data_IF_392917556907
#
_entry.id   IF_392917556907
#
_cell.length_a   1.000
_cell.length_b   1.000
_cell.length_c   1.000
_cell.angle_alpha   90.00
_cell.angle_beta   90.00
_cell.angle_gamma   90.00
#
_symmetry.space_group_name_H-M   'P 1'
#
loop_
_entity.id
_entity.type
_entity.pdbx_description
1 polymer ?
#
# COMPACT_ATOMS: atom_id res chain seq x y z
N UNK A 1 12.71 -4.76 2.64
CA UNK A 1 11.89 -5.69 0.99
C UNK A 1 11.66 -7.27 1.76
N UNK A 2 12.42 -7.73 1.87
CA UNK A 2 13.02 -9.55 1.66
C UNK A 2 11.50 -9.91 2.53
N UNK A 3 11.63 -8.91 4.05
CA UNK A 3 10.44 -9.67 5.20
C UNK A 3 9.52 -9.42 4.54
N UNK A 4 8.80 -8.11 4.22
CA UNK A 4 7.65 -7.36 4.13
C UNK A 4 7.05 -8.68 2.55
N UNK A 5 8.26 -8.59 1.60
CA UNK A 5 7.95 -9.09 0.36
C UNK A 5 7.14 -10.68 1.02
N UNK A 6 7.64 -11.29 1.79
CA UNK A 6 7.48 -12.89 2.29
C UNK A 6 6.31 -12.62 2.77
N UNK A 7 5.75 -11.83 4.17
CA UNK A 7 5.30 -11.87 4.96
C UNK A 7 3.85 -11.37 3.56
N UNK A 8 3.77 -10.40 3.12
CA UNK A 8 2.68 -9.81 2.07
C UNK A 8 2.23 -11.33 0.56
N UNK A 9 3.49 -12.47 0.81
CA UNK A 9 2.86 -13.20 -0.59
C UNK A 9 2.48 -14.22 0.69
N UNK A 10 2.47 -14.71 1.96
CA UNK A 10 2.03 -15.38 2.51
C UNK A 10 -0.04 -14.50 2.51
N UNK A 11 0.30 -13.56 2.71
CA UNK A 11 -1.19 -12.94 2.93
C UNK A 11 -1.81 -12.58 1.68
N UNK A 12 -1.25 -12.31 0.20
CA UNK A 12 -1.36 -12.52 -1.05
C UNK A 12 -2.06 -14.18 -1.38
N UNK A 13 -1.55 -15.22 -1.22
CA UNK A 13 -1.46 -16.24 -1.66
C UNK A 13 -3.20 -17.19 -0.66
N UNK A 14 -3.36 -16.49 0.23
CA UNK A 14 -4.29 -17.19 1.28
C UNK A 14 -5.49 -15.81 0.48
N UNK A 15 -5.15 -14.68 0.18
CA UNK A 15 -6.50 -13.85 -0.19
C UNK A 15 -6.39 -14.01 -2.31
N UNK A 16 -5.82 -15.38 -2.52
CA UNK A 16 -5.80 -15.44 -3.92
C UNK A 16 -6.94 -16.47 -3.59
N UNK A 17 -6.68 -17.78 -2.77
CA UNK A 17 -7.83 -18.70 -2.38
C UNK A 17 -8.99 -18.50 -1.91
N UNK A 18 -9.31 -16.96 -1.44
CA UNK A 18 -10.58 -16.87 -1.05
C UNK A 18 -11.54 -16.11 -2.13
N UNK A 19 -10.77 -16.15 -3.41
CA UNK A 19 -10.91 -15.51 -4.54
C UNK A 19 -11.18 -13.65 -4.40
N UNK A 20 -10.69 -13.57 -3.50
CA UNK A 20 -11.11 -12.02 -3.21
C UNK A 20 -9.98 -11.09 -4.31
N UNK A 21 -8.61 -11.35 -4.61
CA UNK A 21 -7.76 -10.64 -5.51
C UNK A 21 -7.89 -10.74 -6.89
N UNK A 22 -7.62 -9.71 -6.81
CA UNK A 22 -8.03 -8.63 -8.28
C UNK A 22 -6.33 -8.81 -8.84
N UNK A 23 -5.86 -9.86 -9.49
CA UNK A 23 -4.96 -10.35 -10.17
C UNK A 23 -4.42 -9.22 -11.33
N UNK A 24 -5.99 -9.06 -12.24
CA UNK A 24 -5.14 -8.00 -13.41
C UNK A 24 -5.06 -6.33 -13.23
N UNK A 25 -5.70 -5.75 -11.85
CA UNK A 25 -5.46 -4.50 -11.26
C UNK A 25 -3.95 -4.77 -10.64
N UNK A 26 -3.48 -5.60 -9.57
CA UNK A 26 -2.29 -5.73 -9.15
C UNK A 26 -1.24 -5.61 -9.78
N UNK A 27 -1.41 -6.59 -11.20
CA UNK A 27 -0.57 -6.37 -11.95
C UNK A 27 -0.10 -5.38 -12.54
N UNK A 28 -1.30 -4.84 -13.13
CA UNK A 28 -1.08 -3.19 -13.95
C UNK A 28 0.05 -2.48 -12.77
N UNK A 29 -0.20 -2.13 -11.75
CA UNK A 29 0.02 -1.33 -11.00
C UNK A 29 1.47 -1.88 -10.55
N UNK A 30 1.48 -2.75 -10.41
CA UNK A 30 3.09 -3.33 -10.36
C UNK A 30 3.91 -2.92 -11.21
N UNK A 31 4.05 -3.25 -12.48
CA UNK A 31 4.18 -2.92 -13.07
C UNK A 31 4.83 -1.59 -13.59
N UNK A 32 3.30 -0.68 -13.63
CA UNK A 32 3.89 0.70 -13.57
C UNK A 32 4.31 1.08 -12.51
N UNK A 33 3.91 0.67 -11.20
CA UNK A 33 5.11 1.03 -10.02
C UNK A 33 6.29 0.40 -10.06
N UNK A 34 6.85 -0.38 -10.72
CA UNK A 34 7.85 -1.16 -10.95
C UNK A 34 8.87 -0.74 -12.17
N UNK A 35 8.00 0.46 -13.29
CA UNK A 35 8.51 0.85 -14.18
C UNK A 35 8.95 1.95 -14.37
N UNK A 36 8.54 2.96 -12.90
CA UNK A 36 8.62 4.06 -12.39
C UNK A 36 9.75 4.30 -11.06
N UNK A 37 9.57 3.06 -10.53
CA UNK A 37 10.37 2.87 -9.23
C UNK A 37 12.19 3.37 -9.54
N UNK A 38 12.61 2.85 -10.10
CA UNK A 38 14.02 3.56 -10.52
C UNK A 38 14.09 5.41 -10.77
N UNK A 39 13.01 5.79 -11.55
CA UNK A 39 12.95 6.85 -11.56
C UNK A 39 13.02 7.73 -10.30
N UNK A 40 12.35 7.33 -9.03
CA UNK A 40 12.23 7.85 -7.87
C UNK A 40 13.70 7.21 -7.15
N UNK A 41 14.02 6.35 -7.59
CA UNK A 41 15.28 5.64 -6.75
C UNK A 41 16.76 6.74 -7.15
N UNK A 42 16.61 7.20 -8.44
CA UNK A 42 18.07 7.65 -9.11
C UNK A 42 17.92 9.29 -8.52
N UNK A 43 16.56 9.88 -8.14
CA UNK A 43 15.91 11.21 -7.81
C UNK A 43 16.61 10.87 -6.50
N UNK A 44 16.37 10.04 -5.69
CA UNK A 44 16.98 9.98 -4.28
C UNK A 44 18.41 10.13 -3.90
N UNK A 45 19.20 9.18 -4.58
CA UNK A 45 20.55 9.49 -4.70
C UNK A 45 20.73 11.03 -4.72
N UNK A 46 20.02 11.94 -5.79
CA UNK A 46 20.93 13.26 -5.52
C UNK A 46 20.13 14.39 -4.91
N UNK A 47 19.34 13.98 -3.75
CA UNK A 47 18.31 15.11 -2.55
C UNK A 47 19.68 14.82 -1.13
N UNK A 48 19.53 15.22 -0.90
CA UNK A 48 20.39 15.18 0.91
C UNK A 48 19.22 14.95 1.42
N UNK A 49 19.98 14.07 2.78
CA UNK A 49 19.60 12.86 3.67
C UNK A 49 18.27 13.83 4.39
N UNK A 50 18.06 15.17 4.46
CA UNK A 50 17.38 15.77 5.25
C UNK A 50 16.18 16.62 4.57
N UNK A 51 16.57 16.09 3.53
CA UNK A 51 15.36 16.58 2.35
C UNK A 51 14.06 15.47 2.13
N UNK A 52 15.28 14.01 1.80
CA UNK A 52 14.40 13.03 1.81
C UNK A 52 13.48 12.94 3.16
N UNK A 53 14.22 12.91 4.48
CA UNK A 53 13.14 12.82 5.33
C UNK A 53 12.41 14.25 5.65
N UNK A 54 12.43 14.87 5.26
CA UNK A 54 11.65 16.02 5.63
C UNK A 54 10.06 15.36 4.43
N UNK A 55 10.64 15.01 3.25
CA UNK A 55 9.67 14.62 2.03
C UNK A 55 9.09 13.73 2.53
N UNK A 56 9.32 12.58 3.53
CA UNK A 56 9.25 11.14 4.05
C UNK A 56 7.91 11.53 5.16
N UNK A 57 8.23 12.64 6.15
CA UNK A 57 7.16 13.30 7.25
C UNK A 57 6.07 13.74 6.39
N UNK A 58 6.44 14.93 6.09
CA UNK A 58 5.44 15.60 5.01
C UNK A 58 4.42 14.53 4.28
N UNK A 59 4.66 13.45 3.77
CA UNK A 59 3.99 12.85 3.69
C UNK A 59 3.29 11.84 4.09
N UNK A 60 3.64 11.51 5.21
CA UNK A 60 3.00 10.83 6.85
C UNK A 60 1.67 11.59 7.16
N UNK A 61 2.53 12.91 7.10
CA UNK A 61 1.06 13.98 7.87
C UNK A 61 0.40 13.90 6.68
N UNK A 62 0.03 14.06 5.62
CA UNK A 62 -0.85 14.07 4.61
C UNK A 62 -1.69 12.78 4.66
N UNK A 63 -1.36 11.36 4.81
CA UNK A 63 -1.78 10.11 4.88
C UNK A 63 -2.61 10.45 5.80
N UNK A 64 -1.49 10.22 6.82
CA UNK A 64 -2.96 10.81 8.24
C UNK A 64 -4.06 11.79 7.92
N UNK A 65 -3.61 12.70 7.74
CA UNK A 65 -4.66 13.84 7.75
C UNK A 65 -5.96 13.05 6.69
N UNK A 66 -5.56 13.21 5.48
CA UNK A 66 -6.46 12.38 4.70
C UNK A 66 -7.28 11.28 5.01
N UNK A 67 -6.71 10.58 5.98
CA UNK A 67 -7.59 9.45 6.63
C UNK A 67 -8.68 9.75 7.92
N UNK A 68 -8.02 10.75 8.35
CA UNK A 68 -8.72 11.76 9.61
C UNK A 68 -10.18 12.33 9.02
N UNK A 69 -9.43 13.03 7.56
CA UNK A 69 -10.87 13.82 7.06
C UNK A 69 -11.52 13.50 6.95
N UNK A 70 -11.70 11.97 6.11
CA UNK A 70 -12.64 11.24 5.35
C UNK A 70 -13.78 10.63 6.71
N UNK A 71 -13.05 10.05 7.75
CA UNK A 71 -13.76 9.97 8.59
C UNK A 71 -15.15 10.62 9.43
N UNK A 72 -14.64 12.15 9.15
CA UNK A 72 -15.76 13.02 9.15
C UNK A 72 -16.97 13.39 8.22
N UNK A 73 -16.79 12.32 6.84
CA UNK A 73 -17.64 12.90 5.80
C UNK A 73 -18.64 11.30 6.04
N UNK A 74 -18.14 10.43 6.33
CA UNK A 74 -18.44 9.28 6.57
C UNK A 74 -19.46 9.38 7.86
N UNK A 75 -19.66 10.31 8.71
CA UNK A 75 -20.51 9.89 9.69
C UNK A 75 -22.23 9.85 9.40
N UNK A 76 -22.31 9.17 8.15
CA UNK A 76 -24.13 9.38 7.61
C UNK A 76 -24.16 7.08 8.35
N UNK A 77 -25.76 7.15 8.76
CA UNK A 77 -26.00 6.30 9.00
C UNK A 77 -25.30 4.78 8.43
N UNK A 78 -24.86 3.83 8.44
CA UNK A 78 -24.56 2.66 8.29
C UNK A 78 -25.88 1.74 7.71
N UNK A 79 -26.23 2.34 6.41
CA UNK A 79 -26.91 1.52 5.20
C UNK A 79 -26.64 0.69 4.76
N UNK A 80 -26.78 -0.82 4.86
CA UNK A 80 -26.56 -1.66 3.59
C UNK A 80 -27.39 -1.37 2.34
N UNK A 81 -26.38 -0.41 1.77
CA UNK A 81 -26.86 -0.78 -0.10
C UNK A 81 -27.01 0.81 -0.61
N UNK A 82 -26.33 1.87 -0.41
CA UNK A 82 -26.28 2.73 -1.49
C UNK A 82 -25.05 3.35 -1.32
N UNK A 83 -24.01 2.70 -2.23
CA UNK A 83 -23.12 3.75 -2.75
C UNK A 83 -23.34 4.87 -3.73
N UNK A 84 -23.11 6.06 -2.96
CA UNK A 84 -23.65 7.80 -4.21
C UNK A 84 -23.13 7.36 -5.07
N UNK A 85 -24.05 6.74 -6.29
CA UNK A 85 -24.34 6.69 -7.73
C UNK A 85 -24.00 7.82 -8.82
N UNK A 86 -22.50 8.79 -7.92
CA UNK A 86 -22.08 9.95 -8.47
C UNK A 86 -20.68 9.66 -8.68
N UNK A 87 -20.24 9.81 -9.60
CA UNK A 87 -18.90 9.79 -9.53
C UNK A 87 -17.36 9.43 -8.83
N UNK A 88 -17.47 7.65 -9.26
CA UNK A 88 -16.21 7.39 -8.87
C UNK A 88 -15.48 6.60 -10.16
N UNK A 89 -14.38 6.98 -10.99
CA UNK A 89 -13.84 6.44 -12.12
C UNK A 89 -13.85 4.52 -12.56
N UNK A 90 -13.85 4.28 -11.11
CA UNK A 90 -13.54 2.62 -11.92
C UNK A 90 -14.99 1.99 -11.13
N UNK A 91 -15.82 1.78 -11.98
CA UNK A 91 -17.03 0.89 -11.24
C UNK A 91 -16.95 -0.72 -11.39
N UNK A 92 -17.09 -1.04 -10.31
CA UNK A 92 -16.87 -2.52 -10.25
C UNK A 92 -18.60 -3.31 -10.83
N UNK A 93 -17.74 -3.75 -11.66
CA UNK A 93 -19.15 -5.03 -12.09
C UNK A 93 -19.98 -5.71 -10.85
N UNK A 94 -21.12 -5.38 -9.96
CA UNK A 94 -21.16 -6.32 -9.28
C UNK A 94 -21.39 -8.02 -10.13
N UNK A 95 -21.95 -8.47 -11.05
CA UNK A 95 -22.44 -9.37 -11.47
C UNK A 95 -21.17 -10.14 -12.08
N UNK A 96 -19.84 -9.78 -12.36
CA UNK A 96 -18.73 -10.46 -13.00
C UNK A 96 -17.40 -10.38 -11.84
N UNK A 97 -17.77 -9.28 -10.90
CA UNK A 97 -16.61 -9.60 -9.82
C UNK A 97 -15.35 -8.80 -10.68
N UNK A 98 -15.46 -8.34 -11.87
CA UNK A 98 -14.71 -7.68 -12.95
C UNK A 98 -14.82 -6.08 -12.61
N UNK A 99 -13.44 -5.35 -12.51
CA UNK A 99 -13.67 -3.95 -12.90
C UNK A 99 -13.85 -3.25 -14.17
N UNK A 100 -14.64 -2.83 -14.78
CA UNK A 100 -15.51 -1.97 -16.08
C UNK A 100 -14.14 -1.24 -16.22
N UNK A 101 -13.37 -1.88 -17.15
CA UNK A 101 -12.49 -1.24 -17.55
C UNK A 101 -12.63 0.18 -19.15
N UNK A 102 -12.67 0.82 -18.09
CA UNK A 102 -12.88 2.62 -18.88
C UNK A 102 -11.73 3.06 -18.72
N UNK A 103 -11.18 3.32 -19.84
CA UNK A 103 -10.07 4.39 -20.58
C UNK A 103 -9.95 5.20 -19.22
N UNK A 104 -10.58 5.73 -18.68
CA UNK A 104 -10.46 6.99 -17.16
C UNK A 104 -9.78 5.81 -16.06
N UNK A 105 -10.25 4.78 -15.83
CA UNK A 105 -10.49 4.08 -15.08
C UNK A 105 -8.77 3.30 -15.11
N UNK A 106 -8.26 3.09 -16.07
CA UNK A 106 -7.02 2.20 -16.12
C UNK A 106 -5.94 3.38 -16.00
N UNK A 107 -6.67 4.95 -16.80
CA UNK A 107 -5.68 6.05 -16.59
C UNK A 107 -5.26 6.24 -15.16
N UNK A 108 -6.37 6.41 -14.70
CA UNK A 108 -6.24 6.64 -12.83
C UNK A 108 -5.68 5.64 -12.09
N UNK A 109 -5.76 4.44 -12.70
CA UNK A 109 -4.74 3.04 -11.99
C UNK A 109 -3.43 3.79 -12.25
N UNK A 110 -2.92 3.64 -13.49
CA UNK A 110 -1.77 3.43 -14.00
C UNK A 110 -0.92 4.89 -13.03
N UNK A 111 -1.58 6.17 -13.16
CA UNK A 111 -1.23 7.11 -12.62
C UNK A 111 -1.14 7.12 -10.76
N UNK A 112 -1.61 6.12 -10.60
CA UNK A 112 -1.53 5.96 -9.12
C UNK A 112 -0.20 4.58 -8.87
N UNK A 113 -0.10 3.96 -9.69
CA UNK A 113 0.94 2.87 -9.97
C UNK A 113 1.91 3.83 -9.88
N UNK A 114 2.09 4.80 -10.53
CA UNK A 114 3.36 5.42 -11.23
C UNK A 114 3.94 6.75 -10.09
N UNK A 115 2.63 7.17 -9.38
CA UNK A 115 2.79 8.21 -8.21
C UNK A 115 3.68 6.99 -7.38
N UNK A 116 2.79 6.17 -6.67
CA UNK A 116 3.35 5.30 -5.59
C UNK A 116 4.34 4.35 -6.02
N UNK A 117 4.82 3.96 -7.08
CA UNK A 117 5.97 3.49 -7.54
C UNK A 117 7.31 4.52 -7.37
N UNK A 118 6.93 5.84 -8.27
CA UNK A 118 8.06 7.12 -7.84
C UNK A 118 7.85 6.90 -6.32
N UNK A 119 7.49 7.42 -5.97
CA UNK A 119 7.85 7.80 -4.60
C UNK A 119 8.32 6.75 -3.40
N UNK A 120 7.47 5.40 -3.68
CA UNK A 120 8.07 4.06 -2.93
C UNK A 120 9.85 4.44 -3.36
N UNK A 121 10.32 4.46 -4.58
CA UNK A 121 11.61 4.29 -5.08
C UNK A 121 12.28 5.61 -4.69
N UNK A 122 12.08 6.68 -4.11
CA UNK A 122 12.18 8.13 -3.56
C UNK A 122 12.40 7.75 -2.63
N UNK A 123 11.31 6.90 -1.47
CA UNK A 123 11.62 7.46 -0.11
C UNK A 123 12.38 5.53 0.20
N UNK A 124 12.07 4.97 -0.25
CA UNK A 124 12.86 3.36 -0.38
C UNK A 124 12.17 2.52 0.75
N UNK A 125 10.71 2.77 1.27
CA UNK A 125 9.58 2.10 2.30
C UNK A 125 8.79 1.63 1.52
N UNK A 126 8.46 0.88 0.48
CA UNK A 126 8.04 -0.31 -0.17
C UNK A 126 6.52 -0.15 -0.69
N UNK A 127 6.09 1.39 -0.84
CA UNK A 127 4.82 1.58 -0.97
C UNK A 127 3.58 0.73 -0.67
N UNK A 128 3.42 -0.12 0.46
CA UNK A 128 2.11 -0.68 0.83
C UNK A 128 1.44 0.34 1.44
N UNK A 129 1.91 1.00 2.29
CA UNK A 129 1.15 1.85 2.93
C UNK A 129 0.47 2.87 2.38
N UNK A 130 1.03 3.34 0.89
CA UNK A 130 0.28 3.89 0.43
C UNK A 130 -1.03 3.69 -0.61
N UNK A 131 -0.39 2.65 -0.94
CA UNK A 131 -1.53 1.56 -1.95
C UNK A 131 -2.88 1.15 -1.41
N UNK A 132 -2.77 1.23 -0.05
CA UNK A 132 -4.11 0.44 0.70
C UNK A 132 -5.49 1.63 1.06
N UNK A 133 -4.47 2.81 1.44
CA UNK A 133 -5.74 4.18 1.57
C UNK A 133 -6.35 4.64 0.09
N UNK A 134 -5.34 4.62 -0.77
CA UNK A 134 -5.33 5.00 -2.17
C UNK A 134 -6.48 4.03 -2.65
N UNK A 135 -6.32 2.53 -2.78
CA UNK A 135 -7.64 2.07 -3.26
C UNK A 135 -8.63 1.89 -2.96
N UNK A 136 -8.82 2.57 -1.33
CA UNK A 136 -10.08 2.68 -0.70
C UNK A 136 -10.46 4.10 -1.12
N UNK A 137 -9.68 5.22 -2.31
CA UNK A 137 -10.04 6.07 -2.27
C UNK A 137 -10.91 6.06 -3.86
N UNK A 138 -10.38 4.94 -4.54
CA UNK A 138 -10.18 4.71 -6.09
C UNK A 138 -11.15 3.80 -6.34
N UNK A 139 -11.59 2.63 -5.52
CA UNK A 139 -12.50 1.62 -5.69
C UNK A 139 -13.49 1.26 -4.80
N UNK A 140 -14.54 0.96 -4.83
CA UNK A 140 -15.58 0.75 -4.21
C UNK A 140 -15.62 -0.62 -3.58
N UNK A 141 -14.38 -1.47 -3.84
CA UNK A 141 -14.90 -2.71 -3.38
C UNK A 141 -14.36 -3.04 -1.74
N UNK A 142 -15.07 -3.92 -1.30
CA UNK A 142 -15.13 -4.49 0.17
C UNK A 142 -14.05 -4.15 0.50
N UNK A 143 -13.31 -3.85 2.06
CA UNK A 143 -12.40 -3.37 2.55
C UNK A 143 -11.56 -4.98 2.24
N UNK A 144 -11.60 -5.88 2.48
CA UNK A 144 -11.09 -7.15 2.33
C UNK A 144 -10.37 -7.46 1.37
N UNK A 145 -11.31 -7.26 0.12
CA UNK A 145 -10.76 -7.09 -1.60
C UNK A 145 -10.07 -6.23 -1.66
N UNK A 146 -9.96 -4.60 -0.92
CA UNK A 146 -8.57 -4.20 -0.81
C UNK A 146 -7.63 -4.63 -0.38
N UNK A 147 -7.65 -4.79 1.08
CA UNK A 147 -6.22 -5.21 1.42
C UNK A 147 -5.64 -6.47 0.26
N UNK A 148 -6.32 -7.61 0.25
CA UNK A 148 -5.94 -8.84 -0.55
C UNK A 148 -5.44 -8.15 -1.91
N UNK A 149 -5.89 -7.50 -2.33
CA UNK A 149 -5.19 -6.85 -3.90
C UNK A 149 -3.77 -6.41 -3.27
N UNK A 150 -4.12 -4.85 -2.45
CA UNK A 150 -2.93 -3.93 -2.32
C UNK A 150 -1.76 -5.69 -1.68
N UNK A 151 -2.18 -6.54 -0.81
CA UNK A 151 -1.02 -7.75 -0.58
C UNK A 151 -0.09 -7.98 -1.47
N UNK A 152 -1.11 -8.44 -2.91
CA UNK A 152 -0.69 -8.73 -4.06
C UNK A 152 0.32 -8.08 -4.63
N UNK A 153 0.40 -6.72 -4.88
CA UNK A 153 0.90 -5.80 -5.13
C UNK A 153 1.97 -5.91 -4.49
N UNK A 154 2.00 -5.65 -3.20
CA UNK A 154 3.22 -5.73 -2.57
C UNK A 154 4.11 -6.99 -2.54
N UNK A 155 3.40 -7.65 -2.79
CA UNK A 155 4.26 -8.80 -3.02
C UNK A 155 5.32 -8.82 -4.27
N UNK A 156 4.65 -8.73 -5.69
CA UNK A 156 4.89 -8.31 -6.65
C UNK A 156 5.66 -7.49 -6.57
N UNK A 157 6.01 -5.93 -5.67
CA UNK A 157 6.95 -5.35 -6.17
C UNK A 157 7.99 -5.80 -4.84
N UNK A 158 7.71 -6.26 -3.93
CA UNK A 158 9.10 -6.68 -3.15
C UNK A 158 9.70 -7.99 -3.88
N UNK A 159 9.34 -8.36 -4.71
CA UNK A 159 9.66 -9.86 -5.70
C UNK A 159 10.47 -8.95 -6.45
N UNK A 160 10.20 -8.18 -7.14
CA UNK A 160 10.99 -7.26 -8.18
C UNK A 160 11.92 -6.54 -6.99
N UNK A 161 12.13 -5.76 -6.20
CA UNK A 161 12.82 -5.23 -5.11
C UNK A 161 13.88 -6.16 -4.83
N UNK A 162 13.32 -7.54 -4.69
CA UNK A 162 15.03 -8.66 -4.26
C UNK A 162 15.33 -8.87 -4.97
N UNK A 163 14.68 -9.47 -6.35
CA UNK A 163 15.51 -10.04 -7.70
C UNK A 163 16.62 -8.72 -7.64
N UNK A 164 16.22 -7.80 -8.10
CA UNK A 164 17.35 -6.73 -7.89
C UNK A 164 18.36 -6.51 -7.35
N UNK A 165 18.06 -6.95 -6.04
CA UNK A 165 19.33 -6.83 -4.44
C UNK A 165 20.07 -8.17 -4.85
N UNK A 166 19.27 -9.12 -5.45
CA UNK A 166 19.93 -10.49 -5.31
C UNK A 166 20.80 -10.28 -6.39
N UNK A 167 20.57 -10.00 -7.75
CA UNK A 167 21.52 -8.98 -8.77
C UNK A 167 22.60 -8.14 -8.34
N UNK A 168 22.55 -7.65 -7.50
CA UNK A 168 23.33 -6.83 -6.96
C UNK A 168 24.71 -7.18 -5.34
N UNK A 169 23.97 -8.76 -5.30
CA UNK A 169 25.50 -9.68 -4.95
C UNK A 169 25.37 -9.07 -2.89
N UNK A 170 23.68 -8.76 -2.70
CA UNK A 170 23.76 -8.63 -1.51
C UNK A 170 23.74 -9.98 -0.35
N UNK A 171 24.30 -10.00 0.70
CA UNK A 171 24.66 -11.34 1.11
C UNK A 171 23.00 -11.33 2.39
N UNK A 172 22.71 -12.09 2.93
CA UNK A 172 21.58 -12.08 3.93
C UNK A 172 21.91 -12.13 5.28
N UNK A 173 22.42 -11.56 6.11
CA UNK A 173 22.79 -11.73 7.50
C UNK A 173 21.56 -13.15 8.06
N UNK A 174 22.33 -13.77 9.21
CA UNK A 174 21.79 -14.64 9.76
C UNK A 174 20.65 -14.15 10.78
N UNK A 175 20.48 -13.01 11.04
CA UNK A 175 19.50 -12.00 11.54
C UNK A 175 18.29 -11.26 10.90
N UNK A 176 18.66 -11.25 9.60
CA UNK A 176 17.60 -11.59 8.41
C UNK A 176 16.32 -12.62 8.51
N UNK A 177 17.17 -13.55 8.89
CA UNK A 177 15.98 -14.90 8.88
C UNK A 177 15.11 -14.93 9.41
N UNK A 178 15.60 -13.99 11.06
CA UNK A 178 14.35 -14.21 12.17
C UNK A 178 13.58 -13.21 12.05
N UNK A 179 14.45 -12.22 11.59
CA UNK A 179 13.54 -10.56 10.79
C UNK A 179 11.90 -10.82 10.03
N UNK A 180 12.83 -12.02 8.98
CA UNK A 180 11.68 -12.61 7.48
C UNK A 180 10.26 -13.45 8.77
N UNK A 181 11.15 -14.23 9.56
CA UNK A 181 10.17 -15.04 10.53
C UNK A 181 9.20 -14.52 11.64
N UNK A 182 9.68 -13.22 11.77
CA UNK A 182 8.89 -12.22 13.02
C UNK A 182 7.94 -11.77 12.43
N UNK A 183 7.80 -11.50 11.03
CA UNK A 183 7.63 -10.44 9.80
C UNK A 183 5.87 -11.23 9.48
N UNK A 184 6.53 -12.46 9.26
CA UNK A 184 5.61 -13.54 8.81
C UNK A 184 4.17 -13.99 9.82
N UNK A 185 4.89 -14.31 11.09
CA UNK A 185 4.33 -14.58 11.79
C UNK A 185 3.20 -13.17 12.19
N UNK A 186 3.90 -11.99 12.45
CA UNK A 186 3.03 -10.62 12.64
C UNK A 186 2.03 -10.59 11.43
N UNK A 187 2.04 -11.08 10.60
CA UNK A 187 1.25 -10.54 9.06
C UNK A 187 0.20 -11.35 9.79
N UNK A 188 0.07 -12.62 10.21
CA UNK A 188 -0.76 -13.59 10.32
C UNK A 188 -1.60 -13.71 11.49
N UNK A 189 -0.78 -12.88 12.48
CA UNK A 189 -1.39 -12.35 13.97
C UNK A 189 -2.25 -11.10 13.15
N UNK A 190 -1.68 -10.37 12.99
CA UNK A 190 -2.36 -8.86 12.73
C UNK A 190 -3.81 -9.05 11.03
N UNK A 191 -3.64 -10.11 10.23
CA UNK A 191 -4.67 -10.28 9.41
C UNK A 191 -5.64 -10.89 10.63
N UNK A 192 -5.45 -11.64 11.53
CA UNK A 192 -6.10 -12.70 12.34
C UNK A 192 -7.61 -11.07 13.39
N UNK A 193 -6.42 -10.15 13.70
CA UNK A 193 -6.90 -9.00 14.08
C UNK A 193 -7.80 -8.02 13.48
N UNK A 194 -7.45 -7.97 12.03
CA UNK A 194 -8.34 -7.21 10.72
C UNK A 194 -9.48 -8.21 10.72
N UNK A 195 -9.55 -9.75 10.99
CA UNK A 195 -10.62 -9.56 11.11
C UNK A 195 -11.87 -9.74 11.86
N UNK A 196 -11.21 -9.33 12.90
CA UNK A 196 -12.60 -8.53 13.92
C UNK A 196 -12.53 -7.30 14.39
N UNK A 197 -11.30 -6.18 13.98
CA UNK A 197 -11.40 -5.10 13.97
C UNK A 197 -12.25 -4.10 12.83
N UNK A 198 -13.28 -3.31 13.57
CA UNK A 198 -13.93 -2.69 12.26
C UNK A 198 -12.91 -1.53 11.69
N UNK A 199 -13.22 -1.54 10.48
CA UNK A 199 -12.52 -0.70 9.46
C UNK A 199 -11.91 0.70 10.00
N UNK A 200 -12.62 1.51 10.60
CA UNK A 200 -12.23 2.34 11.67
C UNK A 200 -11.01 2.56 12.03
N UNK A 201 -11.58 1.27 13.14
CA UNK A 201 -10.30 1.15 14.23
C UNK A 201 -9.00 0.92 13.75
N UNK A 202 -9.03 0.36 12.52
CA UNK A 202 -8.30 0.02 11.71
C UNK A 202 -7.32 1.08 10.95
N UNK A 203 -7.89 2.07 11.00
CA UNK A 203 -7.64 3.08 9.96
C UNK A 203 -7.49 4.32 10.81
N UNK A 204 -7.89 4.48 11.90
CA UNK A 204 -7.37 5.36 13.16
C UNK A 204 -6.11 4.41 13.34
N UNK A 205 -5.90 3.74 14.04
CA UNK A 205 -4.67 3.13 14.17
C UNK A 205 -3.39 2.96 13.53
N UNK A 206 -3.77 2.94 11.97
CA UNK A 206 -2.44 3.41 11.41
C UNK A 206 -2.42 4.23 11.28
N UNK A 207 -3.26 5.49 10.96
CA UNK A 207 -2.81 7.33 10.97
C UNK A 207 -2.12 7.22 11.99
N UNK A 208 -2.64 6.63 13.26
CA UNK A 208 -2.03 7.38 14.10
C UNK A 208 -0.12 6.78 14.58
N UNK A 209 0.14 5.82 14.33
CA UNK A 209 0.93 5.26 13.99
C UNK A 209 2.09 6.04 12.58
N UNK A 210 1.06 6.50 11.59
CA UNK A 210 1.53 7.50 10.85
C UNK A 210 2.51 8.86 11.23
N UNK A 211 1.47 9.34 12.46
CA UNK A 211 1.53 10.78 12.68
C UNK A 211 2.86 10.15 14.30
N UNK A 212 3.54 9.19 14.25
CA UNK A 212 4.82 8.58 15.25
C UNK A 212 5.69 8.82 15.08
N UNK A 213 5.46 8.18 13.88
CA UNK A 213 6.91 8.07 13.45
C UNK A 213 7.22 9.06 12.08
N UNK A 214 5.93 9.94 11.93
CA UNK A 214 6.13 11.22 11.38
C UNK A 214 7.32 12.47 12.21
N UNK A 215 6.40 12.41 13.93
CA UNK A 215 7.39 13.10 14.81
C UNK A 215 8.43 12.72 15.01
N UNK A 216 8.30 11.57 14.67
CA UNK A 216 10.10 10.84 15.14
C UNK A 216 11.09 11.07 14.62
N UNK A 217 10.41 11.05 13.04
CA UNK A 217 11.42 11.82 12.03
C UNK A 217 11.89 13.39 12.20
N UNK A 218 10.80 14.13 12.31
CA UNK A 218 10.78 15.61 12.72
C UNK A 218 12.10 16.08 13.58
N UNK A 219 11.51 15.44 14.76
CA UNK A 219 12.83 15.30 15.93
C UNK A 219 14.40 15.21 15.38
N UNK A 220 14.34 13.71 14.48
CA UNK A 220 15.47 13.23 14.50
C UNK A 220 15.98 14.12 13.13
N UNK A 221 15.27 14.69 12.16
CA UNK A 221 15.87 15.80 11.47
C UNK A 221 16.24 16.83 11.80
N UNK A 222 15.76 17.46 13.27
CA UNK A 222 15.87 18.73 13.78
C UNK A 222 17.29 18.58 14.76
N UNK A 223 17.28 17.74 15.03
CA UNK A 223 18.94 17.36 15.96
C UNK A 223 19.51 17.02 15.03
#
# INVERSE_FOLDING_TARGET
LLAVGAAAAVGAIDGLRHGLVRYRAALLIALLGALFSPLGVFIAHQLPEHLLMGLFSALMVLVAWRMLQREKVEAGPSDHGAASWGQKNCMLNQQTGRLAWTAKCSATLAALGAVTGAVSGLLGVGGGFLIVPAFKQLTDVQMRGIVATSLMVISLISLIGVAGSMQAGVSIEPMGWVFIGASIVGMLAGRRLCSVIPARALQVGFASLCVVVAAGMLVKAAL
#
